data_IF_633494901902
#
_entry.id   IF_633494901902
#
_cell.length_a   1.000
_cell.length_b   1.000
_cell.length_c   1.000
_cell.angle_alpha   90.00
_cell.angle_beta   90.00
_cell.angle_gamma   90.00
#
_symmetry.space_group_name_H-M   'P 1'
#
loop_
_entity.id
_entity.type
_entity.pdbx_description
1 polymer ?
#
# COMPACT_ATOMS: atom_id res chain seq x y z
N UNK A 1 -27.00 4.98 18.65
CA UNK A 1 -25.71 5.30 19.43
C UNK A 1 -25.25 3.45 19.26
N UNK A 2 -24.42 3.42 17.88
CA UNK A 2 -23.91 1.80 17.99
C UNK A 2 -22.82 1.95 18.16
N UNK A 3 -22.69 1.16 19.62
CA UNK A 3 -21.70 0.75 20.21
C UNK A 3 -20.39 -0.37 19.36
N UNK A 4 -19.39 0.23 18.71
CA UNK A 4 -19.09 0.07 18.01
C UNK A 4 -17.85 -1.32 18.77
N UNK A 5 -18.58 -2.85 18.48
CA UNK A 5 -18.33 -3.69 19.77
C UNK A 5 -17.08 -4.46 19.03
N UNK A 6 -15.64 -3.83 19.64
CA UNK A 6 -14.63 -4.45 19.52
C UNK A 6 -14.14 -5.46 19.82
N UNK A 7 -14.46 -6.87 18.54
CA UNK A 7 -14.11 -7.97 18.74
C UNK A 7 -13.09 -8.43 19.28
N UNK A 8 -12.70 -9.11 20.28
CA UNK A 8 -11.10 -9.83 20.65
C UNK A 8 -10.95 -10.46 19.48
N UNK A 9 -9.56 -10.48 18.97
CA UNK A 9 -8.58 -11.29 18.21
C UNK A 9 -7.53 -11.96 18.69
N UNK A 10 -7.08 -13.42 18.47
CA UNK A 10 -6.04 -13.96 18.98
C UNK A 10 -4.79 -13.39 18.07
N UNK A 11 -3.87 -12.72 18.66
CA UNK A 11 -2.74 -12.51 17.97
C UNK A 11 -1.70 -13.53 17.00
N UNK A 12 -1.94 -14.79 17.91
CA UNK A 12 -1.11 -15.66 17.60
C UNK A 12 -1.84 -16.59 16.35
N UNK A 13 -3.17 -17.18 16.28
CA UNK A 13 -3.94 -17.30 15.19
C UNK A 13 -4.91 -17.09 14.48
N UNK A 14 -5.52 -15.83 14.70
CA UNK A 14 -6.33 -14.93 14.59
C UNK A 14 -7.43 -15.03 14.12
N UNK A 15 -8.00 -15.82 15.75
CA UNK A 15 -9.48 -16.40 15.84
C UNK A 15 -9.63 -15.48 16.52
N UNK A 16 -11.12 -14.69 16.32
CA UNK A 16 -12.13 -14.08 16.86
C UNK A 16 -12.41 -14.59 18.37
N UNK A 17 -12.82 -14.04 19.46
CA UNK A 17 -12.76 -14.42 20.40
C UNK A 17 -14.47 -13.59 20.65
N UNK A 18 -15.82 -14.06 21.54
CA UNK A 18 -16.79 -13.71 21.66
C UNK A 18 -17.11 -12.59 23.10
N UNK A 19 -17.68 -11.69 22.99
CA UNK A 19 -18.51 -10.81 23.73
C UNK A 19 -16.70 -9.98 24.96
N UNK A 20 -16.72 -8.74 25.04
CA UNK A 20 -16.26 -7.85 25.59
C UNK A 20 -15.80 -7.86 26.99
N UNK A 21 -17.01 -8.29 27.87
CA UNK A 21 -16.97 -8.36 29.10
C UNK A 21 -16.11 -9.13 30.06
N UNK A 22 -15.32 -10.48 29.18
CA UNK A 22 -14.87 -11.47 29.98
C UNK A 22 -13.34 -11.84 29.52
N UNK A 23 -12.69 -10.91 28.56
CA UNK A 23 -11.84 -11.16 27.46
C UNK A 23 -10.65 -11.68 28.12
N UNK A 24 -9.67 -11.20 29.11
CA UNK A 24 -8.69 -11.68 29.81
C UNK A 24 -8.78 -13.38 30.32
N UNK A 25 -10.24 -14.16 30.70
CA UNK A 25 -9.98 -15.66 31.11
C UNK A 25 -10.29 -16.04 29.85
N UNK A 26 -10.93 -15.57 28.52
CA UNK A 26 -11.35 -16.61 28.04
C UNK A 26 -10.03 -16.49 26.50
N UNK A 27 -9.04 -15.55 26.46
CA UNK A 27 -8.18 -15.45 25.98
C UNK A 27 -7.10 -16.37 26.88
N UNK A 28 -7.03 -16.15 28.50
CA UNK A 28 -6.29 -17.04 28.93
C UNK A 28 -6.33 -18.63 28.74
N UNK A 29 -7.95 -19.20 28.49
CA UNK A 29 -7.95 -20.20 28.20
C UNK A 29 -7.84 -20.80 27.05
N UNK A 30 -7.91 -20.13 25.60
CA UNK A 30 -7.93 -20.14 24.32
C UNK A 30 -5.79 -20.28 24.18
N UNK A 31 -5.57 -20.00 24.98
CA UNK A 31 -4.29 -19.71 24.89
C UNK A 31 -3.42 -21.09 26.04
N UNK A 32 -3.61 -21.75 26.45
CA UNK A 32 -3.29 -22.30 27.38
C UNK A 32 -4.03 -24.17 26.88
N UNK A 33 -5.15 -23.89 25.84
CA UNK A 33 -5.84 -25.16 25.56
C UNK A 33 -5.13 -25.34 24.02
N UNK A 34 -4.86 -23.92 22.80
CA UNK A 34 -4.42 -24.43 21.67
C UNK A 34 -3.07 -23.84 21.38
N UNK A 35 -2.70 -22.95 22.02
CA UNK A 35 -0.84 -22.45 22.66
C UNK A 35 -0.07 -22.67 23.60
N UNK A 36 -0.32 -24.12 24.28
CA UNK A 36 0.53 -24.74 25.22
C UNK A 36 1.73 -23.66 25.70
N UNK A 37 2.51 -24.41 24.23
CA UNK A 37 4.00 -23.73 24.89
C UNK A 37 4.53 -21.86 24.95
N UNK A 38 3.14 -21.36 24.44
CA UNK A 38 3.24 -19.57 24.77
C UNK A 38 2.58 -19.59 26.20
N UNK A 39 1.84 -20.34 26.78
CA UNK A 39 1.22 -19.90 28.12
C UNK A 39 2.37 -19.40 29.46
N UNK A 40 3.67 -19.99 28.68
CA UNK A 40 4.84 -19.82 30.02
C UNK A 40 5.39 -18.36 30.01
N UNK A 41 5.61 -18.15 28.65
CA UNK A 41 6.13 -16.64 28.21
C UNK A 41 5.02 -15.55 27.53
N UNK A 42 4.20 -15.35 28.48
CA UNK A 42 2.45 -14.61 28.03
C UNK A 42 2.78 -13.32 27.57
N UNK A 43 3.40 -12.57 28.25
CA UNK A 43 3.55 -10.97 27.93
C UNK A 43 4.59 -10.44 26.93
N UNK A 44 5.93 -11.24 26.74
CA UNK A 44 6.82 -11.40 26.22
C UNK A 44 6.48 -11.54 24.35
N UNK A 45 6.04 -12.52 24.62
CA UNK A 45 5.40 -13.20 22.92
C UNK A 45 4.12 -12.54 22.33
N UNK A 46 3.44 -11.76 23.16
CA UNK A 46 2.45 -11.18 22.56
C UNK A 46 3.29 -9.81 22.93
N UNK A 47 3.61 -9.09 23.36
CA UNK A 47 3.94 -7.74 22.96
C UNK A 47 4.65 -7.55 21.46
N UNK A 48 5.80 -9.01 21.68
CA UNK A 48 6.81 -8.88 20.19
C UNK A 48 5.59 -9.03 19.24
N UNK A 49 4.67 -10.15 19.08
CA UNK A 49 3.93 -10.05 18.05
C UNK A 49 2.98 -9.25 17.57
N UNK A 50 3.02 -8.39 18.96
CA UNK A 50 2.09 -7.07 18.47
C UNK A 50 2.96 -5.88 17.55
N UNK A 51 3.86 -6.22 18.22
CA UNK A 51 5.04 -5.18 17.87
C UNK A 51 5.53 -5.40 16.14
N UNK A 52 5.38 -6.71 16.09
CA UNK A 52 6.05 -6.95 14.65
C UNK A 52 4.55 -6.53 13.81
N UNK A 53 3.26 -7.35 14.26
CA UNK A 53 2.24 -6.57 13.30
C UNK A 53 2.24 -5.21 13.41
N UNK A 54 2.06 -4.30 14.22
CA UNK A 54 2.38 -3.16 13.74
C UNK A 54 3.31 -2.69 12.68
N UNK A 55 4.22 -3.13 13.32
CA UNK A 55 5.52 -2.74 12.16
C UNK A 55 5.63 -3.12 10.52
N UNK A 56 4.53 -4.53 10.53
CA UNK A 56 3.92 -5.02 9.39
C UNK A 56 3.22 -4.17 8.33
N UNK A 57 2.26 -3.65 9.02
CA UNK A 57 1.05 -2.84 8.73
C UNK A 57 1.89 -1.06 8.34
N UNK A 58 2.00 -0.59 9.63
CA UNK A 58 3.57 0.55 8.83
C UNK A 58 3.82 0.43 7.50
N UNK A 59 4.62 -0.53 7.24
CA UNK A 59 5.54 -0.53 6.48
C UNK A 59 4.44 -0.94 4.86
N UNK A 60 3.37 -1.89 5.38
CA UNK A 60 2.31 -1.84 4.10
C UNK A 60 1.68 -0.58 3.90
N UNK A 61 1.25 0.19 4.87
CA UNK A 61 0.54 1.45 4.50
C UNK A 61 1.58 2.30 3.32
N UNK A 62 2.84 1.98 4.14
CA UNK A 62 3.78 2.96 3.19
C UNK A 62 3.91 2.69 2.06
N UNK A 63 4.38 2.14 1.76
CA UNK A 63 4.44 1.16 0.24
C UNK A 63 3.02 1.23 -0.42
N UNK A 64 1.90 0.93 0.47
CA UNK A 64 0.69 1.47 -0.81
C UNK A 64 0.41 2.90 -0.78
N UNK A 65 1.18 3.88 0.39
CA UNK A 65 0.75 5.46 -0.21
C UNK A 65 1.80 5.34 -1.32
N UNK A 66 3.03 4.69 -1.16
CA UNK A 66 4.02 5.20 -2.46
C UNK A 66 3.74 4.66 -3.66
N UNK A 67 3.31 2.98 -3.70
CA UNK A 67 2.26 2.98 -4.25
C UNK A 67 1.14 3.78 -5.66
N UNK A 68 0.38 3.91 -4.85
CA UNK A 68 -0.60 5.01 -5.28
C UNK A 68 -0.54 6.30 -5.68
N UNK A 69 0.70 7.37 -5.26
CA UNK A 69 1.31 8.20 -5.70
C UNK A 69 2.07 7.96 -6.71
N UNK A 70 2.63 6.75 -6.86
CA UNK A 70 3.20 6.20 -8.18
C UNK A 70 2.33 6.17 -9.56
N UNK A 71 0.91 5.34 -9.06
CA UNK A 71 0.69 5.49 -10.31
C UNK A 71 -0.53 7.01 -10.69
N UNK A 72 -0.51 8.00 -9.73
CA UNK A 72 -1.21 9.41 -9.85
C UNK A 72 -0.14 9.87 -11.10
N UNK A 73 1.11 9.95 -10.54
CA UNK A 73 1.98 10.35 -11.12
C UNK A 73 2.63 9.91 -12.80
N UNK A 74 2.52 8.26 -12.93
CA UNK A 74 2.09 7.88 -13.97
C UNK A 74 0.90 8.44 -15.29
N UNK A 75 -0.39 8.60 -14.73
CA UNK A 75 -1.33 9.09 -14.91
C UNK A 75 -1.41 10.14 -15.64
N UNK A 76 -0.36 11.29 -14.94
CA UNK A 76 -0.37 12.69 -14.93
C UNK A 76 0.59 13.35 -16.42
N UNK A 77 1.51 12.06 -16.46
CA UNK A 77 2.73 12.09 -17.23
C UNK A 77 1.82 11.17 -18.76
N UNK A 78 1.21 10.25 -18.64
CA UNK A 78 0.21 9.93 -19.66
C UNK A 78 -0.87 10.94 -20.11
N UNK A 79 -1.24 11.69 -19.26
CA UNK A 79 -2.20 12.85 -19.81
C UNK A 79 -1.66 13.97 -20.02
N UNK A 80 -0.58 14.60 -20.12
CA UNK A 80 0.59 15.82 -20.52
C UNK A 80 0.79 15.09 -22.27
N UNK A 81 1.27 14.15 -22.16
CA UNK A 81 2.05 13.30 -23.23
C UNK A 81 1.11 13.38 -24.39
N UNK A 82 -0.39 13.03 -24.62
CA UNK A 82 -1.58 12.83 -24.71
C UNK A 82 -2.61 14.09 -25.29
N UNK A 83 -2.35 14.89 -24.37
CA UNK A 83 -2.56 16.52 -24.51
C UNK A 83 -1.64 16.99 -25.82
N UNK A 84 -0.05 17.07 -25.20
CA UNK A 84 0.42 17.67 -26.21
C UNK A 84 0.60 16.84 -27.64
N UNK A 85 -0.39 15.58 -27.39
CA UNK A 85 -0.09 15.18 -28.89
C UNK A 85 2.02 14.31 -29.03
N UNK A 86 2.30 14.13 -28.23
CA UNK A 86 3.62 14.07 -28.16
C UNK A 86 3.29 12.12 -28.20
N UNK A 87 4.92 11.14 -29.07
CA UNK A 87 4.55 10.18 -28.77
C UNK A 87 5.28 9.43 -27.24
N UNK A 88 4.37 8.31 -26.98
CA UNK A 88 4.06 7.70 -25.87
C UNK A 88 5.62 7.23 -25.67
N UNK A 89 6.53 6.91 -26.10
CA UNK A 89 8.05 6.75 -26.30
C UNK A 89 8.48 7.57 -25.15
N UNK A 90 8.59 8.97 -24.81
CA UNK A 90 8.73 10.16 -24.87
C UNK A 90 9.54 9.76 -22.96
N UNK A 91 8.02 8.83 -22.68
CA UNK A 91 7.65 8.91 -21.20
C UNK A 91 9.41 8.42 -21.07
N UNK A 92 9.98 6.83 -21.30
CA UNK A 92 10.75 6.11 -21.00
C UNK A 92 12.39 6.75 -21.52
N UNK A 93 12.19 7.37 -22.44
CA UNK A 93 13.17 7.87 -23.28
C UNK A 93 13.86 8.77 -22.79
N UNK A 94 13.10 9.81 -22.11
CA UNK A 94 13.95 11.17 -21.58
C UNK A 94 12.41 11.90 -20.43
N UNK A 95 11.55 11.85 -20.26
CA UNK A 95 10.62 11.84 -18.95
C UNK A 95 11.73 11.24 -17.73
N UNK A 96 11.66 10.19 -17.79
CA UNK A 96 12.17 9.29 -16.56
C UNK A 96 13.84 9.38 -16.17
N UNK A 97 14.14 9.51 -17.06
CA UNK A 97 15.88 9.95 -17.25
C UNK A 97 16.27 11.28 -16.51
N UNK A 98 15.46 11.96 -17.17
CA UNK A 98 15.57 13.25 -16.43
C UNK A 98 14.88 13.92 -15.47
N UNK A 99 13.74 13.37 -14.59
CA UNK A 99 13.42 13.16 -12.89
C UNK A 99 14.05 12.41 -12.56
N UNK A 100 15.06 11.62 -12.55
CA UNK A 100 16.15 10.81 -12.12
C UNK A 100 17.03 11.81 -11.92
N UNK A 101 17.69 12.60 -12.97
CA UNK A 101 19.02 13.69 -12.97
C UNK A 101 18.35 14.64 -11.98
N UNK A 102 17.51 15.47 -12.07
CA UNK A 102 16.64 16.35 -11.34
C UNK A 102 16.67 16.13 -9.72
N UNK A 103 16.01 15.02 -9.25
CA UNK A 103 15.64 14.75 -7.88
C UNK A 103 17.16 14.16 -7.35
N UNK A 104 17.82 13.70 -8.13
CA UNK A 104 19.67 13.25 -7.49
C UNK A 104 20.29 14.28 -7.63
N UNK A 105 20.24 15.57 -8.30
CA UNK A 105 21.06 16.66 -7.87
C UNK A 105 20.20 17.56 -7.17
N UNK A 106 18.83 17.57 -6.81
CA UNK A 106 18.24 19.01 -6.11
C UNK A 106 18.16 18.11 -4.68
N UNK A 107 17.33 17.73 -4.61
CA UNK A 107 16.97 16.12 -3.31
C UNK A 107 18.04 15.57 -2.92
N UNK A 108 18.15 14.65 -3.66
CA UNK A 108 19.43 13.44 -2.80
C UNK A 108 18.90 12.01 -3.66
N UNK A 109 19.97 11.53 -3.66
CA UNK A 109 19.87 9.99 -3.97
C UNK A 109 18.81 8.83 -3.02
N UNK A 110 18.16 9.32 -1.83
CA UNK A 110 17.32 8.79 -1.26
C UNK A 110 15.99 8.87 -1.92
N UNK A 111 15.37 9.89 -2.51
CA UNK A 111 14.33 10.20 -3.22
C UNK A 111 14.32 9.77 -4.05
N UNK A 112 15.73 9.59 -5.17
CA UNK A 112 15.46 9.15 -6.66
C UNK A 112 15.15 7.33 -6.76
N UNK A 113 15.07 6.94 -5.14
CA UNK A 113 14.53 5.26 -5.53
C UNK A 113 13.38 5.26 -5.44
N UNK A 114 11.94 6.18 -5.19
CA UNK A 114 11.15 6.63 -5.14
C UNK A 114 10.27 6.75 -6.79
N UNK A 115 11.11 7.59 -7.46
CA UNK A 115 10.67 7.83 -8.60
C UNK A 115 10.97 6.43 -9.97
N UNK A 116 11.71 5.41 -9.17
CA UNK A 116 12.04 4.42 -10.38
C UNK A 116 11.00 3.75 -9.69
N UNK A 117 9.87 4.25 -8.79
CA UNK A 117 8.63 3.08 -8.74
C UNK A 117 7.32 3.70 -9.45
N UNK A 118 7.63 4.66 -10.47
CA UNK A 118 6.85 5.64 -11.42
C UNK A 118 6.84 4.08 -12.58
N UNK A 119 5.48 3.93 -12.66
CA UNK A 119 5.37 2.96 -14.26
C UNK A 119 5.41 3.79 -15.08
N UNK A 120 5.91 4.02 -15.87
CA UNK A 120 6.18 4.98 -17.03
C UNK A 120 7.03 4.34 -18.49
N UNK A 121 6.75 3.01 -18.25
CA UNK A 121 7.15 2.07 -19.74
C UNK A 121 6.03 2.46 -20.89
N UNK A 122 7.28 2.37 -22.09
CA UNK A 122 6.09 2.74 -22.95
C UNK A 122 4.74 1.97 -23.26
N UNK A 123 4.65 0.93 -23.20
CA UNK A 123 3.60 -0.16 -22.86
C UNK A 123 2.71 0.52 -22.20
N UNK A 124 3.00 0.54 -20.39
CA UNK A 124 1.95 1.80 -19.81
C UNK A 124 1.31 3.02 -19.96
N UNK A 125 2.52 3.63 -20.37
CA UNK A 125 1.99 5.15 -21.02
C UNK A 125 0.60 5.02 -22.20
N UNK A 126 1.29 4.21 -23.17
CA UNK A 126 0.05 3.41 -24.00
C UNK A 126 -1.31 3.49 -24.03
N UNK A 127 -1.04 2.06 -22.67
CA UNK A 127 -1.99 1.90 -22.34
C UNK A 127 -2.34 2.80 -21.39
N UNK A 128 -2.47 3.75 -20.28
CA UNK A 128 -3.01 4.60 -19.90
C UNK A 128 -3.78 5.64 -20.76
N UNK A 129 -3.44 5.56 -22.28
CA UNK A 129 -3.56 7.48 -23.10
C UNK A 129 -5.12 6.49 -23.47
N UNK A 130 -4.91 5.11 -24.17
CA UNK A 130 -5.83 4.24 -24.78
C UNK A 130 -6.99 4.23 -23.44
N UNK A 131 -6.89 4.03 -22.42
CA UNK A 131 -7.96 4.12 -21.41
C UNK A 131 -8.78 4.95 -21.13
N UNK A 132 -7.97 6.41 -21.34
CA UNK A 132 -8.37 7.57 -20.89
C UNK A 132 -8.94 7.66 -22.12
N UNK A 133 -8.67 7.60 -23.58
CA UNK A 133 -9.64 7.85 -24.45
C UNK A 133 -10.99 6.97 -24.26
N UNK A 134 -11.03 5.59 -24.20
CA UNK A 134 -12.14 4.93 -23.64
C UNK A 134 -12.97 5.03 -22.56
N UNK A 135 -12.49 5.93 -21.61
CA UNK A 135 -13.49 6.59 -20.41
C UNK A 135 -13.94 7.77 -20.62
N UNK A 136 -13.39 8.61 -22.05
CA UNK A 136 -13.68 9.75 -22.16
C UNK A 136 -15.15 9.47 -23.01
N UNK A 137 -15.29 8.56 -23.85
CA UNK A 137 -15.99 8.15 -25.12
C UNK A 137 -16.94 7.57 -24.28
N UNK A 138 -16.82 6.85 -23.57
CA UNK A 138 -18.21 6.22 -22.24
C UNK A 138 -18.79 7.38 -22.03
N UNK A 139 -18.42 8.20 -21.59
CA UNK A 139 -18.96 9.65 -20.49
C UNK A 139 -20.00 10.05 -21.50
N UNK A 140 -19.16 10.28 -23.03
CA UNK A 140 -19.99 10.84 -24.02
C UNK A 140 -21.26 10.19 -24.93
N UNK A 141 -21.28 8.74 -24.19
CA UNK A 141 -21.92 7.72 -24.53
C UNK A 141 -23.57 7.34 -24.02
N UNK A 142 -23.08 8.08 -22.12
CA UNK A 142 -24.02 8.30 -21.40
C UNK A 142 -25.21 9.55 -21.41
#
# INVERSE_FOLDING_TARGET
MENDMVVPECVVCGCKLSNSTTVPRKLQRHLLTNHPSLSIKYKCCFQRSLFSKSKLVKVCEKQIGVSEKAQIASDEIAELIAVKLKPHNLAEGIILPACHKIVKIMIGGSADIDICKIPVSNVTIHRRIRDMSQNIAKTLAN
#
